data_IF_219703383599
#
_entry.id   IF_219703383599
#
_cell.length_a   1.000
_cell.length_b   1.000
_cell.length_c   1.000
_cell.angle_alpha   90.00
_cell.angle_beta   90.00
_cell.angle_gamma   90.00
#
_symmetry.space_group_name_H-M   'P 1'
#
loop_
_entity.id
_entity.type
_entity.pdbx_description
1 polymer ?
#
# COMPACT_ATOMS: atom_id res chain seq x y z
N UNK A 1 4.03 6.25 23.34
CA UNK A 1 3.55 7.40 21.95
C UNK A 1 2.62 7.37 21.70
N UNK A 2 2.99 8.66 20.38
CA UNK A 2 2.14 8.41 18.95
C UNK A 2 1.97 7.22 18.70
N UNK A 3 2.80 6.56 18.33
CA UNK A 3 2.61 4.95 17.65
C UNK A 3 2.20 3.77 18.33
N UNK A 4 1.55 4.14 19.45
CA UNK A 4 0.89 3.38 20.21
C UNK A 4 -0.59 3.44 20.19
N UNK A 5 -1.02 5.04 19.83
CA UNK A 5 -2.36 5.37 19.66
C UNK A 5 -2.54 5.32 18.40
N UNK A 6 -1.94 5.71 17.29
CA UNK A 6 -2.56 5.97 15.67
C UNK A 6 -1.50 5.01 15.46
N UNK A 7 -1.51 3.46 15.23
CA UNK A 7 -0.84 2.34 14.93
C UNK A 7 -0.77 2.40 12.85
N UNK A 8 -2.17 2.86 12.75
CA UNK A 8 -2.65 2.80 11.43
C UNK A 8 -2.22 4.04 10.71
N UNK A 9 -2.63 4.11 9.51
CA UNK A 9 -2.61 5.28 8.35
C UNK A 9 -2.97 4.55 7.16
N UNK A 10 -4.18 5.62 6.84
CA UNK A 10 -5.67 5.21 5.57
C UNK A 10 -4.34 5.40 4.42
N UNK A 11 -4.43 5.19 3.09
CA UNK A 11 -3.44 5.75 2.05
C UNK A 11 -4.68 5.97 1.10
N UNK A 12 -5.91 5.28 0.76
CA UNK A 12 -6.70 5.29 -0.04
C UNK A 12 -8.32 5.98 0.51
N UNK A 13 -9.05 6.42 0.08
CA UNK A 13 -10.34 6.50 0.12
C UNK A 13 -11.05 7.34 -0.75
N UNK A 14 -12.67 7.41 -0.94
CA UNK A 14 -13.26 7.89 -1.71
C UNK A 14 -12.22 9.52 -2.55
N UNK A 15 -11.53 10.67 -1.71
CA UNK A 15 -10.15 11.93 -2.22
C UNK A 15 -9.36 10.92 -3.06
N UNK A 16 -9.15 9.67 -3.50
CA UNK A 16 -8.34 9.48 -4.39
C UNK A 16 -7.14 8.92 -3.40
N UNK A 17 -6.01 8.14 -3.83
CA UNK A 17 -5.25 7.90 -3.34
C UNK A 17 -4.13 8.69 -2.19
N UNK A 18 -4.05 8.61 -1.49
CA UNK A 18 -2.36 9.43 -0.37
C UNK A 18 -1.10 8.54 0.17
N UNK A 19 -0.92 7.34 -1.06
CA UNK A 19 0.53 6.87 -0.52
C UNK A 19 1.66 7.82 -1.27
N UNK A 20 1.63 8.42 -2.80
CA UNK A 20 2.78 9.59 -2.82
C UNK A 20 1.89 10.19 -3.99
N UNK A 21 2.77 11.13 -3.91
CA UNK A 21 2.42 11.90 -5.25
C UNK A 21 3.57 12.92 -6.13
N UNK A 22 3.50 12.47 -7.33
CA UNK A 22 5.00 12.68 -8.47
C UNK A 22 4.78 13.65 -8.25
N UNK A 23 6.50 14.61 -8.23
CA UNK A 23 7.18 15.48 -7.64
C UNK A 23 7.02 16.36 -6.41
N UNK A 24 6.20 15.63 -5.74
CA UNK A 24 6.30 15.89 -4.09
C UNK A 24 7.04 15.06 -3.12
N UNK A 25 8.33 15.03 -3.45
CA UNK A 25 9.17 14.13 -2.70
C UNK A 25 9.87 12.69 -3.08
N UNK A 26 8.78 12.75 -4.81
CA UNK A 26 9.09 11.15 -5.41
C UNK A 26 9.00 11.69 -7.01
N UNK A 27 9.77 10.67 -7.82
CA UNK A 27 9.95 10.83 -9.45
C UNK A 27 9.09 9.75 -9.30
N UNK A 28 8.29 8.53 -9.03
CA UNK A 28 8.17 7.54 -8.95
C UNK A 28 6.65 7.79 -9.79
N UNK A 29 6.30 7.74 -10.99
CA UNK A 29 5.31 7.84 -12.04
C UNK A 29 4.03 7.02 -12.14
N UNK A 30 4.17 5.85 -11.22
CA UNK A 30 2.51 5.52 -10.70
C UNK A 30 1.86 6.10 -9.43
N UNK A 31 2.92 7.57 -9.01
CA UNK A 31 2.25 8.24 -7.87
C UNK A 31 1.36 9.49 -9.28
N UNK A 32 1.17 8.95 -10.30
CA UNK A 32 0.31 10.00 -10.93
C UNK A 32 -1.20 9.24 -11.17
N UNK A 33 -1.51 8.12 -10.56
CA UNK A 33 -2.49 7.66 -10.66
C UNK A 33 -3.36 7.77 -9.34
N UNK A 34 -4.99 7.68 -9.77
CA UNK A 34 -6.00 7.41 -8.67
C UNK A 34 -5.63 8.87 -7.94
N UNK A 35 -5.92 9.95 -8.43
CA UNK A 35 -5.55 10.82 -7.86
C UNK A 35 -6.75 11.55 -8.64
N UNK A 36 -7.71 12.86 -7.60
CA UNK A 36 -8.59 13.10 -7.75
C UNK A 36 -8.26 14.60 -7.62
N UNK A 37 -8.71 15.63 -8.21
CA UNK A 37 -8.69 16.94 -8.25
C UNK A 37 -8.61 17.41 -6.73
N UNK A 38 -6.98 18.41 -6.10
CA UNK A 38 -7.31 18.24 -5.00
C UNK A 38 -7.87 19.82 -4.74
N UNK A 39 -8.96 19.46 -4.33
CA UNK A 39 -9.57 20.60 -3.70
C UNK A 39 -9.61 20.74 -2.25
N UNK A 40 -8.56 21.63 -1.81
CA UNK A 40 -8.27 21.80 -0.23
C UNK A 40 -9.84 21.96 0.11
N UNK A 41 -10.32 21.28 1.27
CA UNK A 41 -11.73 21.54 2.53
C UNK A 41 -11.56 22.63 3.37
N UNK A 42 -10.21 23.21 3.23
CA UNK A 42 -10.41 25.08 4.12
C UNK A 42 -10.42 25.42 2.45
N UNK A 43 -10.50 25.62 1.28
CA UNK A 43 -10.41 26.54 -0.16
C UNK A 43 -11.60 26.88 0.27
N UNK A 44 -12.73 25.86 0.42
CA UNK A 44 -13.87 25.92 0.18
C UNK A 44 -14.51 26.78 1.70
N UNK A 45 -14.13 26.99 2.49
CA UNK A 45 -14.59 27.76 3.74
C UNK A 45 -13.50 28.59 4.26
N UNK A 46 -12.95 28.45 3.65
CA UNK A 46 -11.27 29.88 3.94
C UNK A 46 -11.43 30.18 3.20
N UNK A 47 -11.65 31.45 2.45
CA UNK A 47 -11.11 31.98 1.42
C UNK A 47 -9.84 32.50 1.36
N UNK A 48 -9.09 32.29 -0.18
CA UNK A 48 -7.10 32.70 0.65
C UNK A 48 -6.45 31.25 0.95
N UNK A 49 -7.04 30.60 1.49
CA UNK A 49 -6.31 29.17 1.56
C UNK A 49 -5.59 28.74 0.03
N UNK A 50 -4.52 27.99 0.49
CA UNK A 50 -3.58 27.32 -0.64
C UNK A 50 -4.05 25.99 -0.89
N UNK A 51 -4.62 25.79 -2.11
CA UNK A 51 -5.14 24.24 -2.65
C UNK A 51 -4.42 23.20 -2.90
N UNK A 52 -2.69 23.98 -3.31
CA UNK A 52 -2.09 23.19 -3.51
C UNK A 52 -1.37 22.08 -2.68
N UNK A 53 -1.07 20.43 -2.79
CA UNK A 53 -0.80 19.52 -1.83
C UNK A 53 0.46 19.97 -1.74
N UNK A 54 1.13 19.64 -0.14
CA UNK A 54 2.13 19.23 0.22
C UNK A 54 2.77 18.15 0.88
N UNK A 55 4.18 17.98 0.78
CA UNK A 55 4.84 16.64 0.35
C UNK A 55 4.39 15.55 1.89
N UNK A 56 4.23 16.12 3.43
CA UNK A 56 3.21 16.07 4.61
C UNK A 56 1.98 15.44 4.72
N UNK A 57 1.47 15.34 3.54
CA UNK A 57 0.01 14.96 2.94
C UNK A 57 0.01 13.61 2.24
N UNK A 58 1.47 13.11 2.35
CA UNK A 58 1.54 11.47 1.68
C UNK A 58 2.11 10.98 2.61
N UNK A 59 1.85 9.36 2.41
CA UNK A 59 1.97 8.56 3.47
C UNK A 59 3.61 8.26 3.40
N UNK A 60 4.23 7.83 2.07
CA UNK A 60 5.61 7.65 1.33
C UNK A 60 6.68 8.75 2.58
N UNK A 61 6.10 9.93 2.20
CA UNK A 61 7.30 11.05 3.03
C UNK A 61 6.83 11.23 4.23
N UNK A 62 5.12 10.77 4.76
CA UNK A 62 5.74 11.05 6.03
C UNK A 62 6.73 9.75 6.83
N UNK A 63 6.56 8.38 6.12
CA UNK A 63 7.28 7.41 6.32
C UNK A 63 8.81 7.64 6.62
N UNK A 64 9.52 8.50 5.41
CA UNK A 64 10.82 8.96 5.63
C UNK A 64 10.94 9.98 6.36
N UNK A 65 10.01 11.00 6.84
CA UNK A 65 9.87 11.86 8.21
C UNK A 65 10.11 11.20 9.14
N UNK A 66 9.87 9.92 9.74
CA UNK A 66 9.38 9.47 10.51
C UNK A 66 10.60 8.57 10.96
N UNK A 67 11.28 8.34 10.04
CA UNK A 67 13.04 7.78 9.76
C UNK A 67 13.82 8.70 10.17
N UNK A 68 13.92 9.97 9.62
CA UNK A 68 14.58 11.23 9.74
C UNK A 68 14.33 11.83 10.89
N UNK A 69 12.99 11.45 11.90
CA UNK A 69 13.07 11.79 13.41
C UNK A 69 14.00 10.79 14.20
N UNK A 70 13.65 9.46 13.73
CA UNK A 70 14.43 8.30 14.64
C UNK A 70 15.89 8.80 14.83
N UNK A 71 16.33 8.71 13.47
CA UNK A 71 17.89 9.56 13.09
C UNK A 71 18.43 10.38 14.30
N UNK A 72 17.45 11.33 14.38
CA UNK A 72 17.81 12.43 15.22
C UNK A 72 17.28 12.63 17.00
N UNK A 73 16.24 11.49 17.25
CA UNK A 73 15.88 11.63 18.43
C UNK A 73 15.55 10.15 19.43
N UNK A 74 15.78 9.25 18.43
CA UNK A 74 16.11 7.81 18.78
C UNK A 74 14.39 7.11 18.60
N UNK A 75 13.17 8.20 18.38
CA UNK A 75 11.88 7.17 18.27
C UNK A 75 11.46 8.13 17.10
N UNK A 76 10.54 6.82 16.12
CA UNK A 76 9.77 7.10 15.30
C UNK A 76 7.91 7.13 15.42
N UNK A 77 7.51 8.46 15.11
CA UNK A 77 6.26 8.97 15.76
C UNK A 77 5.23 7.93 14.66
N UNK A 78 6.01 7.83 13.01
CA UNK A 78 5.25 7.23 12.20
C UNK A 78 5.44 5.90 11.86
N UNK A 79 5.67 4.74 12.59
CA UNK A 79 5.78 3.12 12.25
C UNK A 79 4.03 3.00 11.83
N UNK A 80 3.85 3.03 10.53
CA UNK A 80 2.52 2.89 10.58
C UNK A 80 2.35 1.43 10.13
N UNK A 81 1.38 0.73 10.37
CA UNK A 81 0.47 -0.01 9.46
C UNK A 81 -0.71 0.63 8.46
N UNK A 82 -0.86 0.17 6.95
CA UNK A 82 -1.34 0.74 6.28
C UNK A 82 -2.64 0.18 6.24
N UNK A 83 -3.72 0.87 5.80
CA UNK A 83 -4.96 0.27 5.41
C UNK A 83 -5.91 1.11 4.37
N UNK A 84 -6.74 0.98 3.72
CA UNK A 84 -7.64 1.74 3.14
C UNK A 84 -9.15 1.56 3.66
N UNK A 85 -10.15 2.57 3.16
CA UNK A 85 -11.82 2.72 3.10
C UNK A 85 -12.12 3.23 2.38
N UNK A 86 -13.48 3.51 2.19
CA UNK A 86 -14.52 4.21 1.82
C UNK A 86 -14.41 5.59 2.00
N UNK A 87 -14.20 5.92 3.65
CA UNK A 87 -14.77 7.02 3.65
C UNK A 87 -16.11 7.17 3.87
N UNK A 88 -17.17 6.38 3.40
CA UNK A 88 -18.74 7.05 3.38
C UNK A 88 -18.88 6.71 4.79
N UNK A 89 -19.97 7.89 5.01
CA UNK A 89 -20.76 8.07 6.51
C UNK A 89 -21.71 7.23 6.51
N UNK A 90 -22.11 5.90 5.93
CA UNK A 90 -23.17 5.00 6.00
C UNK A 90 -23.02 3.98 6.63
N UNK A 91 -22.32 4.09 7.38
CA UNK A 91 -21.81 2.65 8.28
C UNK A 91 -22.07 1.02 7.53
N UNK A 92 -21.65 1.10 6.25
CA UNK A 92 -21.30 0.57 5.53
C UNK A 92 -20.48 -0.28 5.01
N UNK A 93 -19.31 -0.61 6.00
CA UNK A 93 -18.37 -1.17 5.57
C UNK A 93 -17.69 -2.09 3.80
N UNK A 94 -16.76 -1.87 2.95
CA UNK A 94 -16.42 -2.31 2.31
C UNK A 94 -17.12 -2.66 1.10
N UNK A 95 -18.26 -1.54 0.88
CA UNK A 95 -18.74 -1.02 -0.40
C UNK A 95 -18.12 -0.75 -1.22
N UNK A 96 -16.60 -0.44 -1.81
CA UNK A 96 -16.04 -0.65 -2.52
C UNK A 96 -15.93 -1.97 -3.91
N UNK A 97 -16.48 -1.37 -4.99
CA UNK A 97 -16.64 -2.81 -5.97
C UNK A 97 -17.14 -1.95 -6.84
N UNK A 98 -16.36 -2.49 -7.70
CA UNK A 98 -15.90 -2.28 -9.48
C UNK A 98 -17.05 -2.28 -10.44
N UNK A 99 -18.07 -3.25 -9.51
CA UNK A 99 -19.65 -3.14 -10.47
C UNK A 99 -20.85 -2.57 -9.80
N UNK A 100 -20.45 -2.16 -8.51
CA UNK A 100 -21.25 -1.38 -7.83
C UNK A 100 -21.43 0.34 -7.76
N UNK A 101 -22.64 0.74 -7.60
CA UNK A 101 -22.59 2.27 -7.91
C UNK A 101 -22.40 3.06 -6.47
N UNK A 102 -21.79 3.60 -6.52
CA UNK A 102 -21.00 4.75 -5.54
C UNK A 102 -22.31 5.39 -5.01
N UNK A 103 -22.67 5.01 -3.47
CA UNK A 103 -23.89 5.68 -3.29
C UNK A 103 -23.59 7.13 -2.50
N UNK A 104 -22.94 7.85 -2.32
CA UNK A 104 -22.55 9.20 -2.13
C UNK A 104 -21.75 8.78 -0.80
N UNK A 105 -21.05 10.11 -0.26
CA UNK A 105 -20.32 10.04 1.15
C UNK A 105 -21.14 10.08 2.31
N UNK A 106 -22.45 10.63 1.99
CA UNK A 106 -23.62 11.12 3.57
C UNK A 106 -24.38 9.98 3.35
N UNK A 107 -24.75 8.88 2.22
CA UNK A 107 -25.86 8.24 1.97
C UNK A 107 -27.38 9.22 0.88
N UNK A 108 -26.59 10.25 0.58
CA UNK A 108 -27.44 11.19 -0.57
C UNK A 108 -28.37 9.95 -1.44
N UNK A 109 -27.60 8.63 -1.72
CA UNK A 109 -28.37 7.08 -2.24
C UNK A 109 -28.42 7.52 -3.37
N UNK A 110 -27.85 8.86 -4.26
CA UNK A 110 -28.28 8.70 -5.94
C UNK A 110 -26.87 8.25 -6.65
N UNK A 111 -27.16 7.44 -7.98
CA UNK A 111 -25.72 7.04 -8.31
C UNK A 111 -25.43 8.21 -9.23
N UNK A 112 -24.13 8.38 -9.73
CA UNK A 112 -23.87 9.33 -10.27
C UNK A 112 -24.73 9.29 -11.74
N UNK A 113 -24.66 10.55 -11.90
CA UNK A 113 -25.88 10.70 -13.10
C UNK A 113 -25.13 12.39 -13.79
N UNK A 114 -25.85 12.24 -14.74
CA UNK A 114 -25.62 13.83 -15.43
C UNK A 114 -25.61 14.83 -14.41
N UNK A 115 -26.67 14.89 -13.92
CA UNK A 115 -26.63 15.94 -12.25
C UNK A 115 -25.46 15.47 -11.78
N UNK A 116 -24.60 16.48 -11.75
CA UNK A 116 -23.80 16.46 -9.90
C UNK A 116 -24.49 16.55 -9.06
N UNK A 117 -24.36 15.87 -8.19
CA UNK A 117 -25.13 16.24 -6.24
C UNK A 117 -24.75 17.37 -6.24
N UNK A 118 -25.00 18.20 -6.06
CA UNK A 118 -25.37 19.65 -4.84
C UNK A 118 -24.69 19.81 -3.81
N UNK A 119 -23.90 19.60 -3.56
CA UNK A 119 -23.36 19.96 -1.74
C UNK A 119 -22.38 18.69 -1.24
N UNK A 120 -21.45 19.06 -0.85
CA UNK A 120 -20.46 18.40 0.07
C UNK A 120 -21.60 17.46 0.87
N UNK A 121 -21.32 16.42 1.03
CA UNK A 121 -20.66 15.48 0.68
C UNK A 121 -20.57 14.24 -0.19
N UNK A 122 -20.90 14.82 -0.97
CA UNK A 122 -21.59 14.07 -2.41
C UNK A 122 -21.35 14.32 -3.56
N UNK A 123 -20.12 14.62 -3.56
CA UNK A 123 -20.13 15.52 -5.03
C UNK A 123 -19.27 14.39 -5.69
N UNK A 124 -19.20 13.82 -7.07
CA UNK A 124 -18.90 13.41 -7.76
C UNK A 124 -17.35 13.02 -8.24
N UNK A 125 -16.66 14.42 -7.71
CA UNK A 125 -15.27 14.43 -7.11
C UNK A 125 -14.78 13.35 -6.50
N UNK A 126 -15.62 12.28 -5.84
CA UNK A 126 -14.99 11.25 -4.61
C UNK A 126 -15.40 10.29 -5.87
N UNK A 127 -14.26 8.65 -5.46
CA UNK A 127 -14.02 7.94 -5.92
C UNK A 127 -15.25 6.95 -5.18
N UNK A 128 -15.29 5.64 -5.32
CA UNK A 128 -15.82 4.42 -4.52
C UNK A 128 -14.74 3.96 -3.71
N UNK A 129 -13.18 5.08 -3.56
CA UNK A 129 -12.38 4.70 -2.23
C UNK A 129 -12.21 3.06 -2.52
N UNK A 130 -11.39 2.84 -0.90
CA UNK A 130 -10.22 1.49 -0.82
C UNK A 130 -10.88 0.80 -0.03
N UNK A 131 -10.39 -0.54 0.18
CA UNK A 131 -10.48 -1.76 1.26
C UNK A 131 -9.17 -1.71 2.15
N UNK A 132 -9.56 -1.91 3.43
CA UNK A 132 -8.81 -2.25 4.47
C UNK A 132 -8.50 -4.32 4.54
N UNK A 133 -7.58 -4.67 4.25
CA UNK A 133 -7.09 -6.06 4.16
C UNK A 133 -6.56 -6.84 5.75
N UNK A 134 -7.16 -7.39 6.24
CA UNK A 134 -6.45 -7.66 7.62
C UNK A 134 -5.96 -8.69 7.83
N UNK A 135 -5.19 -9.25 8.57
CA UNK A 135 -4.45 -10.40 8.62
C UNK A 135 -4.96 -11.36 10.33
N UNK A 136 -5.97 -11.84 10.06
CA UNK A 136 -6.13 -12.47 12.11
C UNK A 136 -6.14 -13.73 11.68
N UNK A 137 -6.18 -14.19 13.06
CA UNK A 137 -6.14 -15.54 13.37
C UNK A 137 -7.41 -16.30 13.03
N UNK A 138 -8.37 -15.00 13.35
CA UNK A 138 -10.11 -15.60 13.34
C UNK A 138 -10.97 -14.58 12.72
N UNK A 139 -11.76 -15.02 12.18
CA UNK A 139 -13.11 -13.70 11.79
C UNK A 139 -13.94 -13.30 13.66
N UNK A 140 -12.81 -12.69 14.60
CA UNK A 140 -13.38 -12.28 15.20
C UNK A 140 -13.05 -10.82 15.93
N UNK A 141 -13.55 -10.09 16.45
CA UNK A 141 -13.65 -8.74 16.98
C UNK A 141 -12.38 -9.05 17.57
N UNK A 142 -12.03 -9.90 18.59
CA UNK A 142 -10.58 -9.30 19.30
C UNK A 142 -9.73 -10.22 18.02
N UNK A 143 -9.59 -10.60 17.73
CA UNK A 143 -8.61 -11.21 16.91
C UNK A 143 -7.99 -10.21 15.58
N UNK A 144 -9.37 -9.38 14.52
CA UNK A 144 -9.27 -8.51 14.02
C UNK A 144 -8.44 -7.34 14.83
N UNK A 145 -8.83 -6.50 15.76
CA UNK A 145 -8.05 -5.91 17.12
C UNK A 145 -6.77 -6.02 16.99
N UNK A 146 -6.63 -7.24 17.47
CA UNK A 146 -4.92 -7.70 17.62
C UNK A 146 -4.10 -7.43 16.37
N UNK A 147 -4.46 -8.08 15.03
CA UNK A 147 -3.94 -7.83 14.25
C UNK A 147 -4.08 -6.18 13.62
N UNK A 148 -4.93 -5.57 13.69
CA UNK A 148 -4.86 -4.12 13.18
C UNK A 148 -3.68 -3.49 14.19
N UNK A 149 -3.95 -3.99 15.91
CA UNK A 149 -2.70 -3.37 17.21
C UNK A 149 -1.15 -3.62 16.32
N UNK A 150 -1.05 -5.20 15.95
CA UNK A 150 0.61 -5.57 15.40
C UNK A 150 0.62 -5.07 13.84
N UNK A 151 0.05 -4.06 13.30
CA UNK A 151 -0.13 -3.62 12.20
C UNK A 151 -0.11 -4.71 11.07
N UNK A 152 -0.75 -5.55 11.08
CA UNK A 152 -0.71 -6.85 9.84
C UNK A 152 -1.87 -6.76 9.23
N UNK A 153 -1.80 -5.16 8.20
CA UNK A 153 -2.75 -5.29 7.45
C UNK A 153 -2.48 -4.56 5.99
N UNK A 154 -2.75 -4.09 5.29
CA UNK A 154 -3.06 -3.41 3.85
C UNK A 154 -3.81 -2.99 3.65
N UNK A 155 -3.99 -1.91 2.41
CA UNK A 155 -5.22 -1.21 1.82
C UNK A 155 -4.92 -1.84 0.65
N UNK A 156 -5.98 -1.63 -0.31
CA UNK A 156 -6.58 -1.74 -1.66
C UNK A 156 -7.04 -0.32 -2.75
N UNK A 157 -6.91 -0.24 -3.37
CA UNK A 157 -7.74 1.29 -4.20
C UNK A 157 -9.49 0.27 -4.67
N UNK A 158 -9.60 -0.32 -3.96
CA UNK A 158 -10.95 -1.16 -4.59
C UNK A 158 -10.99 -2.64 -4.69
N UNK A 159 -10.34 -3.17 -5.34
CA UNK A 159 -10.04 -4.67 -5.72
C UNK A 159 -10.15 -5.53 -4.30
N UNK A 160 -9.94 -7.00 -3.90
CA UNK A 160 -10.28 -7.62 -2.87
C UNK A 160 -8.97 -8.12 -3.64
N UNK A 161 -7.92 -7.69 -3.82
CA UNK A 161 -6.46 -8.19 -3.60
C UNK A 161 -6.09 -9.15 -2.90
N UNK A 162 -5.44 -9.96 -2.39
CA UNK A 162 -4.67 -10.13 -1.10
C UNK A 162 -3.07 -10.23 -1.59
N UNK A 163 -2.50 -9.56 -0.17
CA UNK A 163 -1.25 -9.27 -0.44
C UNK A 163 -0.65 -10.36 1.13
N UNK A 164 0.79 -10.69 0.63
CA UNK A 164 1.43 -11.07 2.46
C UNK A 164 2.94 -10.40 1.89
N UNK A 165 3.53 -9.60 2.75
CA UNK A 165 4.96 -9.62 2.82
C UNK A 165 5.22 -9.75 4.47
N UNK A 166 6.73 -11.02 4.27
CA UNK A 166 7.38 -11.15 5.04
C UNK A 166 8.79 -10.35 5.16
N UNK A 167 9.56 -9.86 6.05
CA UNK A 167 11.13 -9.53 5.70
C UNK A 167 11.70 -10.40 6.94
N UNK A 168 12.89 -11.12 6.49
CA UNK A 168 13.55 -11.56 7.08
C UNK A 168 15.15 -11.81 7.03
N UNK A 169 15.77 -12.65 7.09
CA UNK A 169 17.75 -12.38 6.53
C UNK A 169 17.85 -12.82 5.59
N UNK A 170 17.50 -14.64 5.86
CA UNK A 170 17.56 -15.70 5.17
C UNK A 170 16.44 -16.48 4.37
N UNK A 171 15.69 -15.57 3.75
CA UNK A 171 14.35 -16.99 3.27
C UNK A 171 15.24 -17.00 2.07
N UNK A 172 14.92 -18.75 1.83
CA UNK A 172 15.09 -19.12 0.66
C UNK A 172 14.44 -18.65 -0.78
N UNK A 173 15.44 -18.73 -2.13
CA UNK A 173 14.81 -18.57 -2.86
C UNK A 173 13.95 -19.29 -3.51
N UNK A 174 13.60 -20.68 -3.34
CA UNK A 174 12.50 -21.58 -3.41
C UNK A 174 11.32 -21.34 -2.77
N UNK A 175 11.06 -20.43 -1.67
CA UNK A 175 10.00 -19.89 -0.98
C UNK A 175 8.95 -20.23 -1.28
N UNK A 176 9.16 -19.24 -2.41
CA UNK A 176 7.18 -19.18 -3.36
C UNK A 176 6.86 -20.81 -3.89
N UNK A 177 7.40 -21.63 -3.77
CA UNK A 177 7.53 -23.48 -4.40
C UNK A 177 6.64 -24.02 -3.35
N UNK A 178 6.84 -23.58 -2.13
CA UNK A 178 6.38 -24.31 -1.06
C UNK A 178 5.01 -24.17 -0.84
N UNK A 179 4.57 -25.16 -0.14
CA UNK A 179 2.96 -24.83 -0.08
C UNK A 179 2.81 -24.41 1.91
N UNK A 180 3.83 -24.33 2.08
CA UNK A 180 3.95 -23.79 3.69
C UNK A 180 4.58 -22.26 3.76
N UNK A 181 4.39 -21.42 2.72
CA UNK A 181 4.69 -19.79 2.77
C UNK A 181 4.63 -19.29 3.88
N UNK A 182 3.70 -19.12 4.18
CA UNK A 182 3.00 -18.22 5.02
C UNK A 182 3.33 -18.98 6.53
N UNK A 183 3.81 -19.99 6.81
CA UNK A 183 4.29 -20.48 8.00
C UNK A 183 5.86 -20.26 8.29
N UNK A 184 6.81 -20.73 6.57
CA UNK A 184 8.14 -20.39 6.49
C UNK A 184 8.28 -18.47 7.01
N UNK A 185 6.94 -17.73 5.86
CA UNK A 185 7.26 -16.41 6.31
C UNK A 185 7.15 -15.59 7.87
N UNK A 186 6.30 -16.35 8.50
CA UNK A 186 6.29 -15.74 10.16
C UNK A 186 7.77 -16.37 10.68
N UNK A 187 8.03 -17.90 10.57
CA UNK A 187 8.89 -18.80 11.12
C UNK A 187 10.40 -18.02 11.08
N UNK A 188 10.95 -17.19 9.85
CA UNK A 188 11.92 -16.82 8.99
C UNK A 188 11.93 -15.43 9.52
N UNK A 189 11.28 -14.67 9.93
CA UNK A 189 11.04 -13.04 10.02
C UNK A 189 10.23 -12.72 10.20
N UNK A 190 9.73 -11.41 9.98
CA UNK A 190 8.46 -10.68 10.82
C UNK A 190 7.05 -10.18 9.35
N UNK A 191 6.18 -10.16 10.03
CA UNK A 191 5.07 -9.99 8.65
C UNK A 191 5.09 -8.53 8.42
N UNK A 192 4.46 -8.25 7.61
CA UNK A 192 4.32 -6.62 7.42
C UNK A 192 3.76 -5.94 8.56
N UNK A 193 4.01 -4.60 8.75
CA UNK A 193 3.55 -3.88 9.72
C UNK A 193 4.35 -4.05 11.47
N UNK A 194 5.75 -5.15 10.86
CA UNK A 194 6.87 -5.43 12.11
C UNK A 194 8.26 -4.53 11.89
N UNK A 195 8.93 -4.57 12.76
CA UNK A 195 10.19 -4.16 12.94
C UNK A 195 11.21 -5.30 12.38
N UNK A 196 11.99 -5.53 11.77
CA UNK A 196 13.07 -6.67 11.35
C UNK A 196 14.48 -6.21 12.23
N UNK A 197 14.54 -6.96 13.55
CA UNK A 197 15.46 -7.00 14.13
C UNK A 197 17.03 -7.02 13.39
N UNK A 198 17.67 -6.17 14.29
CA UNK A 198 19.03 -6.03 13.35
C UNK A 198 19.27 -7.46 13.04
N UNK A 199 20.63 -7.20 11.59
CA UNK A 199 21.08 -8.78 11.26
C UNK A 199 21.96 -9.06 12.47
N UNK A 200 21.79 -10.58 12.54
CA UNK A 200 22.48 -11.84 12.93
C UNK A 200 24.09 -11.17 13.17
N UNK A 201 24.52 -11.00 14.77
CA UNK A 201 25.94 -10.70 14.89
C UNK A 201 26.96 -11.62 14.27
N UNK A 202 28.04 -11.35 13.68
CA UNK A 202 28.94 -11.65 12.88
C UNK A 202 29.90 -12.89 14.07
N UNK A 203 29.83 -14.28 14.03
CA UNK A 203 30.58 -14.89 14.65
C UNK A 203 29.54 -16.06 15.58
N UNK A 204 28.39 -16.12 15.75
CA UNK A 204 27.58 -17.11 16.50
C UNK A 204 27.78 -18.19 15.60
N UNK A 205 27.97 -18.30 14.64
CA UNK A 205 27.88 -19.81 13.65
C UNK A 205 29.17 -19.98 13.39
N UNK A 206 30.36 -19.49 13.88
CA UNK A 206 31.58 -19.96 14.01
C UNK A 206 32.41 -19.62 12.43
N UNK A 207 31.86 -19.40 11.37
CA UNK A 207 32.33 -18.93 9.69
C UNK A 207 32.83 -17.65 10.15
N UNK A 208 34.05 -16.80 10.00
CA UNK A 208 34.45 -15.57 9.96
C UNK A 208 34.40 -15.16 8.47
N UNK A 209 33.41 -15.32 7.81
CA UNK A 209 33.76 -14.85 6.42
C UNK A 209 32.36 -14.48 5.88
N UNK A 210 31.44 -14.72 6.36
CA UNK A 210 30.13 -14.46 5.62
C UNK A 210 29.91 -12.25 5.97
N UNK A 211 29.68 -12.33 4.86
CA UNK A 211 29.05 -10.67 4.47
C UNK A 211 27.78 -10.40 5.34
N UNK A 212 27.78 -9.23 5.82
CA UNK A 212 26.15 -8.77 6.75
C UNK A 212 25.45 -9.19 5.64
N UNK A 213 24.53 -9.93 5.99
CA UNK A 213 23.36 -10.46 5.37
C UNK A 213 22.54 -9.05 4.76
N UNK A 214 22.32 -9.19 3.28
CA UNK A 214 21.07 -8.04 3.27
C UNK A 214 19.67 -9.02 3.41
N UNK A 215 18.43 -7.68 4.03
CA UNK A 215 17.58 -7.87 4.34
C UNK A 215 16.87 -9.06 2.76
N UNK A 216 16.02 -10.16 3.80
CA UNK A 216 15.09 -10.67 2.67
C UNK A 216 14.00 -10.62 2.62
N UNK A 217 12.78 -10.63 1.55
CA UNK A 217 11.53 -9.87 1.47
C UNK A 217 10.67 -11.06 0.69
N UNK A 218 10.09 -12.05 1.34
CA UNK A 218 9.19 -13.00 0.94
C UNK A 218 7.75 -12.29 0.52
N UNK A 219 7.40 -12.19 -0.83
CA UNK A 219 6.20 -11.63 -0.74
C UNK A 219 5.37 -12.85 -1.70
N UNK A 220 3.70 -12.32 -1.76
CA UNK A 220 3.02 -12.90 -2.39
C UNK A 220 1.47 -12.30 -2.42
N UNK A 221 0.98 -12.20 -3.76
CA UNK A 221 -0.17 -11.34 -4.07
C UNK A 221 -0.88 -12.42 -4.70
N UNK A 222 -2.77 -12.28 -4.48
CA UNK A 222 -3.44 -12.70 -5.33
C UNK A 222 -4.16 -11.83 -5.97
N UNK A 223 -4.75 -12.10 -7.44
CA UNK A 223 -5.95 -10.76 -7.98
C UNK A 223 -7.09 -10.98 -7.17
N UNK A 224 -8.32 -9.98 -7.11
CA UNK A 224 -9.61 -9.79 -6.84
C UNK A 224 -10.16 -11.23 -7.82
N UNK A 225 -10.94 -11.96 -7.22
CA UNK A 225 -11.84 -13.16 -8.37
C UNK A 225 -12.68 -12.11 -8.55
N UNK A 226 -13.45 -11.24 -8.63
CA UNK A 226 -13.85 -10.56 -9.45
C UNK A 226 -16.08 -11.11 -8.74
N UNK A 227 -16.57 -10.65 -9.62
CA UNK A 227 -18.24 -11.13 -9.01
C UNK A 227 -18.34 -12.02 -10.14
N UNK A 228 -19.75 -12.64 -10.10
CA UNK A 228 -20.33 -13.09 -11.11
C UNK A 228 -20.44 -12.46 -12.23
N UNK A 229 -20.84 -10.92 -12.62
CA UNK A 229 -21.04 -10.30 -13.64
C UNK A 229 -19.59 -9.53 -14.02
N UNK A 230 -18.36 -9.38 -13.05
CA UNK A 230 -17.46 -8.68 -13.53
C UNK A 230 -16.36 -9.94 -13.36
N UNK A 231 -15.17 -10.00 -13.77
CA UNK A 231 -14.07 -10.59 -13.55
C UNK A 231 -13.25 -9.43 -12.80
N UNK A 232 -12.64 -10.25 -11.74
CA UNK A 232 -11.26 -9.22 -11.34
C UNK A 232 -10.31 -8.87 -12.54
N UNK A 233 -9.42 -8.19 -12.17
CA UNK A 233 -8.40 -7.47 -13.19
C UNK A 233 -7.44 -8.64 -12.63
N UNK A 234 -6.57 -8.86 -13.76
CA UNK A 234 -5.05 -9.73 -13.32
C UNK A 234 -4.20 -8.65 -13.03
N UNK A 235 -3.23 -9.40 -12.33
CA UNK A 235 -2.21 -8.73 -11.80
C UNK A 235 -1.02 -8.27 -12.64
N UNK A 236 -0.43 -7.01 -12.71
CA UNK A 236 1.11 -6.95 -13.47
C UNK A 236 2.22 -7.20 -12.88
N UNK A 237 2.35 -6.70 -12.21
CA UNK A 237 3.80 -6.82 -10.71
C UNK A 237 3.20 -6.60 -9.41
N UNK A 238 4.43 -7.05 -8.75
CA UNK A 238 4.59 -6.57 -7.13
C UNK A 238 6.08 -6.16 -6.88
N UNK A 239 6.07 -4.59 -6.28
CA UNK A 239 6.56 -3.99 -6.51
C UNK A 239 7.28 -3.68 -4.69
N UNK A 240 8.80 -3.34 -4.66
CA UNK A 240 8.86 -3.31 -3.09
C UNK A 240 9.04 -2.05 -3.25
N UNK A 241 8.60 -1.04 -2.49
CA UNK A 241 9.28 0.61 -2.06
C UNK A 241 10.01 0.54 -0.78
N UNK A 242 11.45 0.83 -1.27
CA UNK A 242 12.69 0.94 -0.17
C UNK A 242 12.39 2.77 0.33
N UNK A 243 12.73 3.25 1.39
CA UNK A 243 13.01 4.50 1.53
C UNK A 243 13.91 4.46 2.69
N UNK A 244 14.99 5.62 3.32
CA UNK A 244 16.24 5.06 3.92
C UNK A 244 16.65 6.94 3.95
N UNK A 245 17.36 6.97 4.94
CA UNK A 245 18.01 8.24 5.61
C UNK A 245 19.62 7.97 5.47
N UNK A 246 20.15 9.00 4.88
CA UNK A 246 21.59 8.68 4.15
C UNK A 246 21.88 10.27 4.55
N UNK A 247 22.88 10.32 5.31
CA UNK A 247 23.33 12.00 5.72
C UNK A 247 22.08 13.00 5.73
N UNK A 248 20.89 12.32 6.98
CA UNK A 248 20.28 13.57 6.98
C UNK A 248 19.08 13.65 6.06
N UNK A 249 19.70 13.07 4.93
CA UNK A 249 18.45 13.14 3.50
C UNK A 249 17.55 12.08 3.39
N UNK A 250 16.23 12.54 2.95
CA UNK A 250 15.75 11.28 2.78
C UNK A 250 15.49 10.86 0.75
N UNK A 251 15.71 9.52 1.15
CA UNK A 251 15.92 8.87 -0.29
C UNK A 251 14.45 7.69 -0.46
N UNK A 252 14.67 7.58 -2.00
CA UNK A 252 13.62 5.94 -1.83
C UNK A 252 13.92 5.47 -3.09
N UNK A 253 13.89 4.00 -3.04
CA UNK A 253 13.46 3.68 -5.07
C UNK A 253 12.36 2.77 -4.55
N UNK A 254 12.50 2.41 -5.71
CA UNK A 254 11.38 1.14 -5.83
C UNK A 254 12.16 0.28 -7.00
N UNK A 255 11.97 -0.99 -6.69
CA UNK A 255 11.90 -2.18 -7.28
C UNK A 255 10.90 -3.22 -7.22
N UNK A 256 10.91 -3.82 -9.30
CA UNK A 256 10.28 -4.93 -9.42
C UNK A 256 10.43 -5.96 -9.08
N UNK A 257 9.87 -6.77 -8.23
CA UNK A 257 10.09 -7.97 -8.22
C UNK A 257 10.00 -9.36 -7.98
N UNK A 258 8.21 -9.33 -8.84
CA UNK A 258 7.92 -10.42 -9.46
C UNK A 258 6.79 -9.81 -10.39
N UNK A 259 6.45 -10.55 -11.82
CA UNK A 259 5.28 -9.85 -12.25
C UNK A 259 6.23 -9.72 -13.28
N UNK A 260 5.52 -8.50 -14.95
CA UNK A 260 6.39 -8.07 -15.47
C UNK A 260 5.35 -6.69 -15.89
N UNK A 261 5.92 -5.37 -16.26
CA UNK A 261 5.63 -4.01 -16.16
C UNK A 261 5.72 -3.88 -17.35
N UNK A 262 6.38 -4.94 -18.35
CA UNK A 262 6.65 -4.61 -19.60
C UNK A 262 5.36 -5.85 -20.89
N UNK A 263 4.42 -6.36 -20.14
CA UNK A 263 3.35 -7.20 -20.37
C UNK A 263 2.68 -6.78 -21.50
N UNK A 264 2.54 -5.98 -22.01
CA UNK A 264 1.85 -5.33 -23.05
C UNK A 264 0.39 -4.92 -23.02
N UNK A 265 0.29 -5.29 -21.58
CA UNK A 265 -1.68 -4.86 -21.11
C UNK A 265 -1.94 -3.40 -21.00
N UNK A 266 -3.12 -2.52 -21.76
CA UNK A 266 -3.56 -2.03 -22.05
C UNK A 266 -5.13 -1.68 -21.71
N UNK A 267 -5.42 -0.70 -21.92
CA UNK A 267 -7.28 -0.34 -21.78
C UNK A 267 -7.45 0.75 -22.77
N UNK A 268 -8.30 0.74 -23.50
CA UNK A 268 -9.00 1.50 -24.54
C UNK A 268 -9.88 2.50 -23.53
N UNK A 269 -9.42 3.69 -23.57
CA UNK A 269 -10.30 4.79 -22.18
C UNK A 269 -11.75 4.95 -22.65
N UNK A 270 -12.27 5.15 -24.09
CA UNK A 270 -12.96 5.25 -24.74
C UNK A 270 -13.97 3.90 -24.79
N UNK A 271 -13.95 2.85 -24.77
CA UNK A 271 -14.36 1.59 -24.56
C UNK A 271 -14.19 0.66 -23.60
N UNK A 272 -13.36 1.08 -22.72
CA UNK A 272 -12.88 0.09 -21.46
C UNK A 272 -12.82 -0.85 -21.88
N UNK A 273 -12.85 -1.34 -23.46
CA UNK A 273 -11.88 -2.68 -23.52
C UNK A 273 -10.71 -2.75 -23.30
N UNK A 274 -10.17 -4.00 -22.31
CA UNK A 274 -8.73 -4.58 -21.93
C UNK A 274 -7.94 -5.41 -22.74
N UNK A 275 -6.50 -5.37 -23.03
CA UNK A 275 -6.23 -6.64 -23.36
C UNK A 275 -5.32 -6.88 -22.92
N UNK A 276 -4.30 -7.50 -23.51
CA UNK A 276 -3.05 -8.00 -22.76
C UNK A 276 -2.85 -9.23 -21.74
N UNK A 277 -1.80 -10.38 -21.56
CA UNK A 277 -1.87 -11.03 -20.47
C UNK A 277 -1.31 -10.52 -19.12
N UNK A 278 -1.61 -11.46 -18.05
CA UNK A 278 -1.65 -11.13 -16.62
C UNK A 278 -1.27 -12.30 -15.91
N UNK A 279 -1.47 -12.13 -14.37
CA UNK A 279 -1.17 -13.16 -13.50
C UNK A 279 -2.71 -13.52 -12.53
N UNK A 280 -2.86 -14.83 -12.42
CA UNK A 280 -3.60 -14.41 -11.33
C UNK A 280 -3.21 -14.63 -9.52
N UNK A 281 -1.59 -14.63 -9.57
CA UNK A 281 -1.28 -15.09 -8.42
C UNK A 281 0.09 -14.21 -8.66
N UNK A 282 0.98 -13.38 -8.33
CA UNK A 282 2.61 -13.32 -8.20
C UNK A 282 3.46 -13.76 -6.97
N UNK A 283 4.31 -14.19 -7.10
CA UNK A 283 5.41 -14.58 -5.41
C UNK A 283 6.84 -14.30 -5.96
N UNK A 284 7.18 -13.85 -5.22
CA UNK A 284 9.00 -13.25 -5.37
C UNK A 284 9.17 -13.56 -3.99
N UNK A 285 10.79 -13.96 -4.16
CA UNK A 285 11.87 -13.63 -2.90
C UNK A 285 12.63 -12.78 -3.42
N UNK A 286 12.88 -11.32 -2.53
CA UNK A 286 13.55 -10.38 -3.13
C UNK A 286 14.71 -10.10 -1.81
N UNK A 287 16.05 -9.58 -2.50
CA UNK A 287 16.78 -9.26 -1.48
C UNK A 287 17.09 -7.76 -1.77
N UNK A 288 17.82 -6.94 -0.78
CA UNK A 288 18.04 -5.63 -1.30
C UNK A 288 18.80 -5.56 -1.48
N UNK A 289 19.65 -5.20 -2.77
CA UNK A 289 21.26 -5.35 -3.61
C UNK A 289 21.86 -3.77 -3.16
N UNK A 290 20.83 -2.90 -2.56
CA UNK A 290 21.42 -1.46 -2.43
C UNK A 290 21.60 -1.78 -0.45
N UNK A 291 21.61 -2.20 0.45
CA UNK A 291 20.95 -2.34 1.62
C UNK A 291 22.79 -1.86 2.24
N UNK A 292 22.62 -0.89 3.29
CA UNK A 292 23.90 -0.29 4.37
C UNK A 292 23.22 -0.49 5.50
N UNK A 293 23.89 -1.42 6.10
CA UNK A 293 23.04 -1.39 7.92
C UNK A 293 23.27 -0.91 8.64
N UNK A 294 24.31 0.87 8.41
CA UNK A 294 23.71 1.92 8.68
C UNK A 294 23.45 3.07 8.86
N UNK A 295 22.10 2.59 7.23
CA UNK A 295 21.33 3.30 7.16
C UNK A 295 20.05 2.80 7.30
N UNK A 296 19.20 3.97 8.07
CA UNK A 296 17.60 3.47 8.33
C UNK A 296 16.94 3.45 7.98
N UNK A 297 15.69 2.32 7.27
CA UNK A 297 15.35 2.30 6.16
C UNK A 297 13.73 1.64 6.38
N UNK A 298 12.85 1.46 5.90
CA UNK A 298 12.06 0.95 5.43
C UNK A 298 11.50 0.52 3.96
N UNK A 299 10.55 -0.44 4.65
CA UNK A 299 10.20 -1.50 3.21
C UNK A 299 8.39 -1.63 3.04
N UNK A 300 7.77 -1.45 1.75
CA UNK A 300 6.86 -2.29 1.52
C UNK A 300 6.34 -2.92 0.47
N UNK A 301 5.46 -3.39 0.42
CA UNK A 301 5.06 -3.69 -1.38
C UNK A 301 3.49 -3.05 -1.83
N UNK A 302 3.38 -2.79 -2.87
CA UNK A 302 3.23 -2.66 -3.72
C UNK A 302 2.44 -3.74 -5.18
N UNK A 303 0.98 -3.52 -5.14
CA UNK A 303 0.65 -4.69 -6.17
C UNK A 303 -0.05 -4.15 -7.02
N UNK A 304 0.32 -4.55 -8.63
CA UNK A 304 -0.33 -3.38 -9.49
C UNK A 304 -1.06 -4.75 -10.54
N UNK A 305 -2.15 -4.35 -10.91
CA UNK A 305 -2.65 -4.84 -11.87
C UNK A 305 -2.96 -4.24 -12.97
N UNK A 306 -3.24 -4.85 -14.14
CA UNK A 306 -2.99 -3.96 -15.66
C UNK A 306 -4.08 -3.03 -15.61
N UNK A 307 -3.99 -2.50 -16.45
CA UNK A 307 -4.64 -1.19 -16.78
C UNK A 307 -5.73 -1.26 -17.36
N UNK A 308 -6.88 -0.67 -16.12
CA UNK A 308 -8.55 -0.52 -16.52
C UNK A 308 -9.03 0.53 -16.54
N UNK A 309 -9.89 0.40 -16.77
CA UNK A 309 -10.91 1.91 -16.65
C UNK A 309 -11.62 2.10 -15.18
N UNK A 310 -10.99 3.08 -14.62
CA UNK A 310 -11.44 3.17 -13.56
C UNK A 310 -12.46 4.22 -13.56
N UNK A 311 -13.34 4.53 -12.29
CA UNK A 311 -14.49 5.65 -11.64
C UNK A 311 -13.87 6.65 -12.04
N UNK A 312 -12.77 6.74 -12.55
CA UNK A 312 -12.29 8.38 -12.49
C UNK A 312 -12.30 9.17 -13.74
#
# INVERSE_FOLDING_TARGET
GRADYEPLVEIMQHKGESECMFGLGTEDELCRFEKLEYNSFSGRFLPGSSDAPVANQFVRNVLKEGLRIEDRLGINPFKFGIIASTDTHLGAPGMAAEDASYPGHGGAGKPPGDDLPRGFPDAIDFNPGGLAGVWAEENTRTAIFAAMKRKETFGTSGPRIQVRLFGGWDYADDLCEKNDFVSRGYEGGVPMGGDLAPPPKRGESGDAATPLSAPTFALSALRDSGTPHTAGTKLQQIQIIKGWIEDGSMHERVYEVAGDSHNAAGVDLDSCNTWGTGFDALCGVWRDPDFDARQPSFYYARVIENPTCRWS
#
